data_IF_770246951292
#
_entry.id   IF_770246951292
#
_cell.length_a   1.000
_cell.length_b   1.000
_cell.length_c   1.000
_cell.angle_alpha   90.00
_cell.angle_beta   90.00
_cell.angle_gamma   90.00
#
_symmetry.space_group_name_H-M   'P 1'
#
loop_
_entity.id
_entity.type
_entity.pdbx_description
1 polymer ?
#
# COMPACT_ATOMS: atom_id res chain seq x y z
N UNK A 1 -10.98 16.05 -4.00
CA UNK A 1 -10.98 14.71 -4.35
C UNK A 1 -10.93 14.93 -6.12
N UNK A 2 -9.94 13.91 -6.27
CA UNK A 2 -9.63 14.13 -8.07
C UNK A 2 -10.76 13.04 -8.70
N UNK A 3 -11.19 14.04 -9.84
CA UNK A 3 -12.22 12.89 -10.58
C UNK A 3 -11.93 12.18 -11.36
N UNK A 4 -11.22 11.11 -10.68
CA UNK A 4 -10.84 10.08 -11.56
C UNK A 4 -12.17 9.16 -11.22
N UNK A 5 -12.03 8.00 -12.16
CA UNK A 5 -12.99 6.95 -12.85
C UNK A 5 -13.44 6.21 -11.42
N UNK A 6 -12.90 6.01 -11.02
CA UNK A 6 -12.34 5.03 -9.39
C UNK A 6 -12.96 5.65 -8.50
N UNK A 7 -13.14 7.06 -8.32
CA UNK A 7 -14.02 7.97 -7.37
C UNK A 7 -15.48 8.35 -7.17
N UNK A 8 -15.29 7.92 -9.18
CA UNK A 8 -17.18 8.23 -9.34
C UNK A 8 -17.60 6.96 -9.28
N UNK A 9 -16.85 5.94 -9.48
CA UNK A 9 -17.87 4.55 -9.31
C UNK A 9 -17.81 4.35 -7.96
N UNK A 10 -16.90 5.02 -6.96
CA UNK A 10 -17.27 4.36 -5.20
C UNK A 10 -18.21 4.93 -4.94
N UNK A 11 -18.21 6.30 -5.42
CA UNK A 11 -19.48 7.42 -5.34
C UNK A 11 -20.91 6.95 -4.83
N UNK A 12 -20.80 6.35 -6.22
CA UNK A 12 -22.20 5.50 -6.80
C UNK A 12 -21.98 4.75 -5.61
N UNK A 13 -21.30 3.51 -4.88
CA UNK A 13 -21.25 2.80 -3.51
C UNK A 13 -21.81 3.13 -2.67
N UNK A 14 -21.70 4.58 -2.53
CA UNK A 14 -21.94 5.72 -0.98
C UNK A 14 -23.41 5.49 -0.38
N UNK A 15 -24.76 4.81 -1.96
CA UNK A 15 -26.01 4.60 -1.78
C UNK A 15 -26.38 3.63 -0.73
N UNK A 16 -25.72 2.52 -1.39
CA UNK A 16 -26.09 1.30 -0.27
C UNK A 16 -24.82 0.73 0.48
N UNK A 17 -23.90 0.89 0.70
CA UNK A 17 -22.63 0.73 1.68
C UNK A 17 -21.72 1.98 2.08
N UNK A 18 -21.77 2.28 3.64
CA UNK A 18 -21.01 3.18 4.17
C UNK A 18 -19.31 2.88 4.25
N UNK A 19 -18.15 2.85 3.96
CA UNK A 19 -17.41 3.00 4.03
C UNK A 19 -16.29 4.23 4.25
N UNK A 20 -15.35 4.11 4.83
CA UNK A 20 -13.81 5.02 5.05
C UNK A 20 -13.09 4.87 3.81
N UNK A 21 -12.75 6.36 3.19
CA UNK A 21 -12.18 5.62 2.60
C UNK A 21 -10.63 6.35 2.89
N UNK A 22 -9.19 5.49 2.96
CA UNK A 22 -8.20 6.11 3.38
C UNK A 22 -7.15 5.86 2.62
N UNK A 23 -6.47 7.40 1.92
CA UNK A 23 -5.83 7.76 1.12
C UNK A 23 -4.63 8.94 1.39
N UNK A 24 -4.03 8.88 0.52
CA UNK A 24 -2.84 9.77 0.45
C UNK A 24 -3.58 11.07 -0.04
N UNK A 25 -3.06 12.53 0.52
CA UNK A 25 -4.18 13.94 0.01
C UNK A 25 -3.44 14.24 -1.05
N UNK A 26 -2.09 14.10 -1.75
CA UNK A 26 -1.74 14.63 -2.87
C UNK A 26 -0.13 15.42 -3.10
N UNK A 27 0.02 15.84 -1.28
CA UNK A 27 0.73 16.92 -0.70
C UNK A 27 1.03 17.05 0.54
N UNK A 28 1.86 17.86 1.30
CA UNK A 28 2.17 17.42 2.31
C UNK A 28 1.88 18.83 2.88
N UNK A 29 1.23 18.06 4.59
CA UNK A 29 0.18 18.81 5.30
C UNK A 29 1.24 18.83 6.61
N UNK A 30 0.90 20.14 6.92
CA UNK A 30 2.37 20.29 8.32
C UNK A 30 1.57 19.63 9.00
N UNK A 31 2.15 19.21 9.90
CA UNK A 31 2.02 18.15 11.52
C UNK A 31 1.04 18.97 12.42
N UNK A 32 1.05 20.63 12.48
CA UNK A 32 -0.03 21.51 13.13
C UNK A 32 -1.49 20.97 13.12
N UNK A 33 -1.49 20.90 11.27
CA UNK A 33 -2.94 21.36 10.78
C UNK A 33 -3.72 19.90 10.33
N UNK A 34 -2.66 18.82 10.49
CA UNK A 34 -3.23 17.12 10.36
C UNK A 34 -4.65 17.27 11.51
N UNK A 35 -4.11 17.60 12.43
CA UNK A 35 -5.18 16.77 13.25
C UNK A 35 -7.14 17.72 12.94
N UNK A 36 -6.70 18.98 12.09
CA UNK A 36 -7.90 19.95 11.78
C UNK A 36 -8.39 19.56 10.62
N UNK A 37 -7.11 18.74 9.81
CA UNK A 37 -7.54 18.21 8.41
C UNK A 37 -8.13 16.85 8.78
N UNK A 38 -8.12 16.07 9.28
CA UNK A 38 -8.72 14.91 9.21
C UNK A 38 -9.90 14.60 9.66
N UNK A 39 -10.12 15.77 11.08
CA UNK A 39 -11.46 15.88 11.55
C UNK A 39 -12.11 16.16 10.43
N UNK A 40 -11.87 17.23 9.49
CA UNK A 40 -12.89 17.79 8.48
C UNK A 40 -12.80 16.26 7.41
N UNK A 41 -11.96 15.78 6.95
CA UNK A 41 -12.46 14.76 5.80
C UNK A 41 -13.24 13.55 6.83
N UNK A 42 -12.79 13.29 7.55
CA UNK A 42 -13.78 12.23 8.58
C UNK A 42 -14.94 12.74 8.40
N UNK A 43 -15.33 14.30 9.20
CA UNK A 43 -16.99 14.10 9.17
C UNK A 43 -17.45 14.74 7.43
N UNK A 44 -16.96 15.52 6.73
CA UNK A 44 -17.58 15.87 5.72
C UNK A 44 -17.27 14.67 4.51
N UNK A 45 -16.52 13.85 4.44
CA UNK A 45 -16.19 13.11 3.16
C UNK A 45 -16.28 11.45 3.71
N UNK A 46 -16.20 11.67 4.94
CA UNK A 46 -15.69 9.86 5.56
C UNK A 46 -14.24 9.34 5.27
N UNK A 47 -13.77 10.26 5.21
CA UNK A 47 -12.09 10.09 4.84
C UNK A 47 -11.10 10.35 5.78
N UNK A 48 -10.16 9.15 5.59
CA UNK A 48 -8.59 9.23 6.44
C UNK A 48 -7.73 9.42 5.44
N UNK A 49 -6.84 10.43 5.57
CA UNK A 49 -5.52 10.70 5.23
C UNK A 49 -4.36 9.73 5.76
N UNK A 50 -3.78 9.66 4.80
CA UNK A 50 -2.19 8.97 4.79
C UNK A 50 -1.15 9.72 4.59
N UNK A 51 -0.36 10.88 5.89
CA UNK A 51 0.90 11.63 5.72
C UNK A 51 1.96 10.91 5.18
N UNK A 52 2.26 11.15 3.85
CA UNK A 52 3.47 10.71 3.57
C UNK A 52 4.33 11.93 2.97
N UNK A 53 5.81 11.82 3.62
CA UNK A 53 6.55 12.97 3.42
C UNK A 53 6.63 12.94 1.63
N UNK A 54 7.33 14.31 1.42
CA UNK A 54 7.37 14.48 -0.34
C UNK A 54 8.01 14.00 -0.76
N UNK A 55 9.71 13.29 -0.01
CA UNK A 55 10.59 12.64 -0.81
C UNK A 55 10.06 11.07 -1.15
N UNK A 56 8.94 10.64 0.09
CA UNK A 56 8.83 9.37 -0.22
C UNK A 56 7.23 9.16 -1.23
N UNK A 57 6.37 10.33 -0.97
CA UNK A 57 5.34 10.41 -1.36
C UNK A 57 5.99 10.10 -3.60
N UNK A 58 6.58 11.12 -3.38
CA UNK A 58 7.40 11.14 -4.81
C UNK A 58 8.00 9.77 -5.33
N UNK A 59 8.97 9.37 -4.71
CA UNK A 59 9.48 7.88 -4.95
C UNK A 59 8.76 6.71 -4.83
N UNK A 60 7.39 6.63 -3.85
CA UNK A 60 6.65 5.62 -4.31
C UNK A 60 5.81 6.01 -5.34
N UNK A 61 5.02 6.91 -5.61
CA UNK A 61 4.20 6.80 -6.95
C UNK A 61 4.91 7.21 -8.17
N UNK A 62 6.02 7.96 -8.67
CA UNK A 62 6.60 8.29 -9.91
C UNK A 62 7.78 7.30 -10.15
N UNK A 63 8.20 6.99 -9.08
CA UNK A 63 9.55 6.61 -8.77
C UNK A 63 9.21 4.98 -9.27
N UNK A 64 8.52 4.30 -7.62
CA UNK A 64 8.17 2.83 -8.16
C UNK A 64 7.38 2.59 -8.82
N UNK A 65 6.20 3.10 -8.28
CA UNK A 65 4.62 2.77 -8.89
C UNK A 65 4.53 3.11 -10.66
N UNK A 66 5.03 4.12 -11.01
CA UNK A 66 4.87 4.58 -12.37
C UNK A 66 6.33 4.06 -13.38
N UNK A 67 7.35 4.30 -12.68
CA UNK A 67 8.54 3.67 -13.36
C UNK A 67 9.01 2.73 -13.63
N UNK A 68 8.19 1.46 -12.44
CA UNK A 68 8.60 0.33 -12.65
C UNK A 68 6.94 -0.83 -12.94
N UNK A 69 6.07 -0.55 -12.07
CA UNK A 69 5.19 -1.56 -11.96
C UNK A 69 4.15 -0.75 -12.87
N UNK A 70 3.99 -0.12 -13.47
CA UNK A 70 3.31 0.33 -14.67
C UNK A 70 3.76 0.27 -16.01
N UNK A 71 4.85 0.30 -16.13
CA UNK A 71 5.71 -0.59 -17.78
C UNK A 71 5.28 -1.55 -17.45
N UNK A 72 5.84 -2.73 -16.05
CA UNK A 72 5.75 -4.02 -16.38
C UNK A 72 4.37 -4.62 -16.74
N UNK A 73 3.30 -4.11 -15.97
CA UNK A 73 1.69 -4.06 -16.31
C UNK A 73 1.67 -4.08 -17.49
N UNK A 74 2.08 -2.96 -18.59
CA UNK A 74 1.37 -2.69 -19.95
C UNK A 74 2.54 -3.04 -20.29
N UNK A 75 3.60 -4.27 -20.53
CA UNK A 75 4.34 -4.86 -21.55
C UNK A 75 5.26 -4.24 -21.79
N UNK A 76 5.72 -2.99 -21.27
CA UNK A 76 6.90 -2.24 -21.84
C UNK A 76 7.93 -2.29 -20.99
N UNK A 77 9.05 -3.58 -20.65
CA UNK A 77 9.68 -3.96 -19.68
C UNK A 77 10.84 -3.27 -19.69
N UNK A 78 10.96 -2.62 -21.38
CA UNK A 78 12.66 -1.84 -21.32
C UNK A 78 12.43 -0.27 -21.36
N UNK A 79 10.81 0.09 -20.62
CA UNK A 79 11.30 1.53 -20.11
C UNK A 79 11.55 1.15 -18.50
N UNK A 80 11.27 0.61 -17.64
CA UNK A 80 11.34 0.35 -16.24
C UNK A 80 13.16 0.85 -15.74
N UNK A 81 12.89 1.76 -15.23
CA UNK A 81 14.08 2.60 -14.43
C UNK A 81 13.85 1.85 -12.94
N UNK A 82 14.95 1.17 -12.43
CA UNK A 82 15.01 0.40 -11.39
C UNK A 82 16.00 1.09 -10.12
N UNK A 83 15.40 1.31 -9.05
CA UNK A 83 15.92 2.62 -7.96
C UNK A 83 15.60 2.00 -6.96
N UNK A 84 16.48 1.25 -6.17
CA UNK A 84 16.73 0.78 -4.82
C UNK A 84 16.16 2.13 -3.70
N UNK A 85 16.31 2.84 -4.14
CA UNK A 85 15.46 3.88 -3.08
C UNK A 85 13.95 4.45 -3.40
N UNK A 86 13.71 4.18 -4.53
CA UNK A 86 12.52 3.75 -5.18
C UNK A 86 11.39 2.41 -4.68
N UNK A 87 12.06 1.46 -4.36
CA UNK A 87 11.91 0.46 -3.42
C UNK A 87 11.71 0.25 -2.45
N UNK A 88 12.31 1.11 -1.15
CA UNK A 88 12.50 1.60 0.02
C UNK A 88 11.07 2.60 -0.02
N UNK A 89 10.86 3.42 -0.32
CA UNK A 89 9.99 4.22 -0.64
C UNK A 89 8.65 3.53 -0.45
N UNK A 90 8.45 2.86 -1.60
CA UNK A 90 7.38 2.03 -1.72
C UNK A 90 7.27 1.19 -0.64
N UNK A 91 7.45 0.44 -0.21
CA UNK A 91 7.87 -0.57 0.98
C UNK A 91 7.13 0.36 2.18
N UNK A 92 8.39 1.92 3.02
CA UNK A 92 7.92 2.24 3.46
C UNK A 92 6.27 3.10 3.38
N UNK A 93 5.70 3.78 2.14
CA UNK A 93 4.48 4.03 1.84
C UNK A 93 3.60 2.91 2.30
N UNK A 94 3.57 1.88 1.75
CA UNK A 94 2.71 0.94 1.91
C UNK A 94 2.51 0.53 3.52
N UNK A 95 3.60 0.06 4.03
CA UNK A 95 3.62 0.09 5.70
C UNK A 95 2.49 1.13 6.53
N UNK A 96 2.65 3.02 5.92
CA UNK A 96 2.02 3.46 6.55
C UNK A 96 0.71 3.83 6.24
N UNK A 97 0.62 3.30 4.85
CA UNK A 97 -1.23 2.55 4.70
C UNK A 97 -1.66 1.74 5.34
N UNK A 98 -1.19 0.80 5.72
CA UNK A 98 -1.26 -0.63 7.05
C UNK A 98 -1.48 0.44 8.20
N UNK A 99 -0.55 1.40 8.64
CA UNK A 99 -0.50 1.44 10.11
C UNK A 99 -1.78 2.39 10.28
N UNK A 100 -2.15 3.32 9.40
CA UNK A 100 -3.58 4.12 9.46
C UNK A 100 -4.69 3.24 9.06
N UNK A 101 -4.84 2.53 8.09
CA UNK A 101 -5.73 1.45 8.02
C UNK A 101 -6.01 0.60 9.53
N UNK A 102 -4.79 0.37 10.06
CA UNK A 102 -5.34 -0.67 11.76
C UNK A 102 -6.15 -0.10 12.24
N UNK A 103 -6.04 0.70 12.57
CA UNK A 103 -7.37 1.65 13.75
C UNK A 103 -9.08 1.67 13.42
N UNK A 104 -9.04 1.80 11.97
CA UNK A 104 -10.05 1.55 11.64
C UNK A 104 -10.78 0.34 11.14
N UNK A 105 -9.95 -0.90 11.27
CA UNK A 105 -10.72 -2.03 11.33
C UNK A 105 -11.40 -3.09 12.97
N UNK A 106 -12.57 -3.35 12.53
CA UNK A 106 -13.38 -4.01 13.61
C UNK A 106 -13.54 -5.26 12.66
N UNK A 107 -14.14 -6.37 14.02
CA UNK A 107 -14.51 -7.20 13.63
C UNK A 107 -15.90 -7.71 12.36
N UNK A 108 -15.14 -8.51 11.15
CA UNK A 108 -15.81 -8.73 10.17
C UNK A 108 -15.55 -7.35 9.16
N UNK A 109 -14.76 -6.48 9.39
CA UNK A 109 -14.29 -5.59 8.68
C UNK A 109 -13.93 -6.14 7.46
N UNK A 110 -14.10 -5.43 5.82
CA UNK A 110 -13.48 -5.81 5.03
C UNK A 110 -12.66 -4.60 4.61
N UNK A 111 -11.42 -4.79 3.96
CA UNK A 111 -10.46 -3.72 3.18
C UNK A 111 -10.41 -3.75 1.66
N UNK A 112 -11.08 -3.15 1.34
CA UNK A 112 -10.75 -3.06 -0.03
C UNK A 112 -9.60 -2.24 -0.39
N UNK A 113 -8.34 -2.88 -0.54
CA UNK A 113 -7.12 -2.42 -1.25
C UNK A 113 -7.21 -2.46 -2.86
N UNK A 114 -6.62 -1.10 -3.14
CA UNK A 114 -7.32 -0.58 -4.30
C UNK A 114 -5.38 -0.56 -5.55
N UNK A 115 -5.25 -1.09 -6.57
CA UNK A 115 -4.31 -0.93 -7.22
C UNK A 115 -2.83 -1.39 -7.40
N UNK A 116 -1.86 -1.36 -8.00
CA UNK A 116 -0.61 -1.84 -7.86
C UNK A 116 0.26 -0.57 -7.23
N UNK A 117 -0.35 0.68 -6.72
CA UNK A 117 0.30 1.64 -5.61
C UNK A 117 0.95 0.36 -4.36
N UNK A 118 -0.17 -0.61 -4.09
CA UNK A 118 -0.86 -0.78 -2.71
C UNK A 118 -0.53 -2.08 -2.51
N UNK A 119 0.31 -2.94 -3.40
CA UNK A 119 0.40 -4.19 -3.79
C UNK A 119 0.63 -5.00 -2.44
N UNK A 120 1.61 -4.28 -1.73
CA UNK A 120 2.11 -4.53 -0.60
C UNK A 120 1.55 -4.80 0.81
N UNK A 121 0.18 -3.78 0.88
CA UNK A 121 -0.56 -3.40 1.96
C UNK A 121 -1.37 -4.87 2.51
N UNK A 122 -1.76 -5.65 1.85
CA UNK A 122 -2.36 -6.60 2.05
C UNK A 122 -1.47 -7.55 3.09
N UNK A 123 -0.61 -7.89 2.77
CA UNK A 123 0.29 -8.63 3.30
C UNK A 123 0.72 -7.99 4.81
N UNK A 124 1.51 -7.07 4.68
CA UNK A 124 1.55 -5.71 5.41
C UNK A 124 0.34 -5.63 6.65
N UNK A 125 -0.99 -5.52 6.37
CA UNK A 125 -2.11 -5.44 7.40
C UNK A 125 -2.35 -6.76 7.36
N UNK A 126 -1.87 -8.17 7.02
CA UNK A 126 -2.48 -8.99 7.67
C UNK A 126 -1.33 -9.51 8.75
N UNK A 127 0.13 -9.30 8.18
CA UNK A 127 1.30 -9.72 9.70
C UNK A 127 0.48 -8.71 10.87
N UNK A 128 0.38 -7.18 10.60
CA UNK A 128 0.04 -6.51 11.76
C UNK A 128 -1.13 -6.93 12.47
N UNK A 129 -2.21 -7.57 12.03
CA UNK A 129 -3.03 -7.95 12.66
C UNK A 129 -3.17 -9.34 13.16
N UNK A 130 -2.97 -10.05 12.81
CA UNK A 130 -2.55 -11.82 13.06
C UNK A 130 -1.05 -11.83 13.99
N UNK A 131 -0.21 -11.10 13.99
CA UNK A 131 1.06 -11.30 14.43
C UNK A 131 1.49 -12.71 13.27
N UNK A 132 3.36 -12.22 13.51
CA UNK A 132 4.09 -13.01 12.23
C UNK A 132 3.90 -14.72 12.71
N UNK A 133 3.71 -15.06 13.99
CA UNK A 133 3.56 -16.39 14.73
C UNK A 133 2.40 -17.47 13.79
N UNK A 134 1.34 -16.39 13.68
CA UNK A 134 0.03 -17.08 12.49
C UNK A 134 0.39 -17.32 11.30
N UNK A 135 1.19 -16.42 11.00
CA UNK A 135 1.37 -16.91 9.33
C UNK A 135 2.04 -18.16 8.99
N UNK A 136 1.80 -18.73 7.86
CA UNK A 136 2.74 -20.31 7.32
C UNK A 136 4.36 -19.50 6.76
N UNK A 137 4.95 -20.76 6.62
CA UNK A 137 6.44 -19.96 6.35
C UNK A 137 6.38 -19.50 5.18
N UNK A 138 5.92 -19.76 4.21
CA UNK A 138 6.30 -18.73 2.99
C UNK A 138 5.87 -17.50 3.14
N UNK A 139 4.39 -17.11 3.82
CA UNK A 139 3.98 -15.75 3.74
C UNK A 139 4.92 -15.38 5.20
N UNK A 140 5.44 -16.00 6.14
CA UNK A 140 6.19 -15.07 7.03
C UNK A 140 7.88 -14.68 6.93
N UNK A 141 8.71 -16.06 5.60
CA UNK A 141 9.99 -15.37 4.95
C UNK A 141 9.40 -14.36 3.93
N UNK A 142 8.24 -14.18 3.18
CA UNK A 142 8.20 -12.79 2.20
C UNK A 142 7.87 -11.43 2.81
N UNK A 143 7.14 -11.54 4.13
CA UNK A 143 7.21 -10.10 5.07
C UNK A 143 8.11 -9.70 5.57
N UNK A 144 8.84 -11.23 5.71
CA UNK A 144 10.46 -10.25 6.51
C UNK A 144 11.53 -9.64 5.78
N UNK A 145 11.30 -10.27 4.44
CA UNK A 145 12.14 -9.42 3.42
C UNK A 145 11.38 -8.54 2.75
N UNK A 146 10.21 -8.20 3.00
CA UNK A 146 9.28 -6.86 2.60
C UNK A 146 9.84 -5.76 3.52
N UNK A 147 9.61 -6.15 4.96
CA UNK A 147 10.01 -5.44 6.21
C UNK A 147 11.54 -5.27 6.36
N UNK A 148 12.43 -5.82 5.68
CA UNK A 148 13.45 -5.76 5.76
C UNK A 148 13.90 -4.13 6.13
N UNK A 149 14.30 -3.88 7.08
CA UNK A 149 15.09 -2.28 7.51
C UNK A 149 13.91 -1.39 7.48
N UNK A 150 12.50 -2.02 7.09
CA UNK A 150 11.56 -0.63 7.95
C UNK A 150 10.61 -1.31 9.17
N UNK A 151 10.40 -0.26 9.63
CA UNK A 151 9.85 -1.11 11.36
C UNK A 151 8.75 0.15 11.41
N UNK A 152 7.80 -1.08 11.74
CA UNK A 152 6.18 -0.46 12.04
C UNK A 152 6.23 1.00 13.37
N UNK A 153 5.24 1.34 13.55
CA UNK A 153 5.01 2.66 14.31
C UNK A 153 4.78 1.30 15.67
N UNK A 154 5.60 1.43 16.77
CA UNK A 154 5.34 0.51 18.16
C UNK A 154 4.07 1.16 19.10
N UNK A 155 3.49 2.22 18.42
CA UNK A 155 3.03 2.92 19.33
C UNK A 155 1.41 2.44 18.80
N UNK A 156 1.03 1.65 17.57
CA UNK A 156 0.34 1.81 16.68
C UNK A 156 -0.20 0.71 17.30
N UNK A 157 -0.95 0.04 18.35
CA UNK A 157 -1.40 -1.59 18.54
C UNK A 157 -2.53 -2.30 17.71
N UNK A 158 -2.27 -3.50 17.56
CA UNK A 158 -3.08 -3.66 16.72
C UNK A 158 -4.81 -4.34 17.23
N UNK A 159 -5.91 -3.85 16.58
CA UNK A 159 -7.00 -3.89 17.25
C UNK A 159 -7.13 -5.66 17.85
N UNK A 160 -8.07 -5.94 18.84
CA UNK A 160 -8.24 -6.80 19.06
C UNK A 160 -9.74 -7.46 18.49
N UNK A 161 -9.57 -7.87 16.97
CA UNK A 161 -10.36 -8.26 16.10
C UNK A 161 -10.14 -9.63 15.24
N UNK A 162 -11.45 -9.92 14.66
CA UNK A 162 -11.66 -11.10 13.85
C UNK A 162 -11.95 -10.70 13.06
N UNK A 163 -11.87 -11.83 11.68
CA UNK A 163 -12.49 -12.12 10.93
C UNK A 163 -12.52 -10.76 9.82
N UNK A 164 -11.32 -10.14 10.29
CA UNK A 164 -10.87 -9.23 8.68
C UNK A 164 -11.11 -9.75 7.55
N UNK A 165 -11.58 -9.34 6.46
CA UNK A 165 -11.37 -9.82 5.13
C UNK A 165 -10.47 -8.72 4.43
N UNK A 166 -9.59 -8.98 3.71
CA UNK A 166 -8.38 -8.11 2.79
C UNK A 166 -8.65 -8.37 1.63
N UNK A 167 -9.55 -7.91 0.51
CA UNK A 167 -9.69 -8.06 -0.84
C UNK A 167 -8.60 -6.58 -1.64
N UNK A 168 -7.98 -7.01 -2.45
CA UNK A 168 -7.39 -6.75 -3.63
C UNK A 168 -7.97 -6.49 -5.02
N UNK A 169 -7.99 -5.39 -5.52
CA UNK A 169 -8.71 -5.01 -6.79
C UNK A 169 -7.35 -4.59 -7.79
N UNK A 170 -7.21 -4.86 -8.46
CA UNK A 170 -6.10 -3.97 -10.13
C UNK A 170 -6.79 -3.95 -11.35
N UNK A 171 -6.87 -2.29 -11.39
CA UNK A 171 -7.43 -1.78 -12.58
C UNK A 171 -6.69 -1.98 -13.78
N UNK A 172 -5.39 -2.76 -13.86
CA UNK A 172 -5.24 -3.24 -15.00
C UNK A 172 -5.05 -4.54 -15.42
N UNK A 173 -4.97 -5.47 -16.55
CA UNK A 173 -4.45 -6.77 -16.33
C UNK A 173 -3.48 -7.36 -15.97
N UNK A 174 -3.64 -8.36 -15.28
CA UNK A 174 -2.42 -9.37 -14.65
C UNK A 174 -1.69 -9.14 -15.73
N UNK A 175 -0.34 -9.22 -15.67
CA UNK A 175 0.84 -9.27 -16.88
C UNK A 175 1.05 -11.08 -17.15
N UNK A 176 0.79 -11.15 -18.04
CA UNK A 176 1.24 -12.68 -18.55
C UNK A 176 2.47 -13.62 -18.02
N UNK A 177 2.42 -14.81 -17.60
CA UNK A 177 3.41 -15.33 -16.48
C UNK A 177 4.85 -15.04 -17.00
N UNK A 178 5.49 -14.81 -18.56
CA UNK A 178 6.22 -15.13 -18.71
C UNK A 178 7.18 -13.32 -18.46
N UNK A 179 6.02 -12.06 -18.73
CA UNK A 179 6.41 -10.84 -18.10
C UNK A 179 7.46 -10.92 -17.13
N UNK A 180 6.49 -12.09 -16.06
CA UNK A 180 6.33 -11.80 -14.66
C UNK A 180 7.63 -12.48 -14.20
N UNK A 181 8.30 -13.72 -15.41
CA UNK A 181 9.28 -13.90 -15.21
C UNK A 181 10.55 -13.03 -15.65
N UNK A 182 10.25 -12.23 -16.13
CA UNK A 182 11.39 -11.08 -16.56
C UNK A 182 11.61 -10.34 -14.85
N UNK A 183 10.46 -10.10 -14.83
CA UNK A 183 10.23 -9.66 -12.77
C UNK A 183 10.92 -10.42 -12.07
N UNK A 184 10.69 -12.23 -12.25
CA UNK A 184 11.99 -12.62 -11.21
C UNK A 184 13.26 -12.72 -11.12
N UNK A 185 13.66 -11.98 -12.85
CA UNK A 185 15.10 -11.84 -13.03
C UNK A 185 15.06 -10.26 -12.16
N UNK A 186 14.34 -9.32 -11.91
CA UNK A 186 14.54 -8.70 -11.69
C UNK A 186 14.68 -8.76 -9.88
N UNK A 187 14.07 -9.15 -9.84
CA UNK A 187 13.67 -10.41 -7.96
C UNK A 187 15.42 -10.85 -7.44
N UNK A 188 15.60 -11.33 -8.72
CA UNK A 188 16.75 -12.26 -8.50
C UNK A 188 18.39 -10.89 -8.22
N UNK A 189 17.68 -9.84 -9.31
CA UNK A 189 19.18 -8.69 -9.10
C UNK A 189 18.58 -7.99 -7.70
N UNK A 190 17.17 -7.83 -7.13
CA UNK A 190 17.26 -7.41 -5.87
C UNK A 190 17.70 -8.27 -4.90
N UNK A 191 17.67 -9.76 -4.95
CA UNK A 191 18.28 -10.77 -3.96
C UNK A 191 20.46 -10.43 -4.04
N UNK A 192 20.73 -9.79 -5.07
CA UNK A 192 22.33 -9.78 -5.52
C UNK A 192 22.77 -8.32 -4.76
N UNK A 193 21.84 -7.00 -4.99
CA UNK A 193 21.68 -6.18 -4.07
C UNK A 193 21.67 -5.94 -2.93
N UNK A 194 20.96 -6.72 -1.98
CA UNK A 194 20.58 -6.76 -1.05
C UNK A 194 21.45 -7.56 -0.22
N UNK A 195 22.65 -8.60 -0.83
CA UNK A 195 23.62 -9.44 0.08
C UNK A 195 25.15 -8.48 0.05
N UNK A 196 25.11 -7.61 -0.44
CA UNK A 196 26.47 -7.26 0.12
C UNK A 196 26.54 -6.00 1.92
N UNK A 197 26.99 -6.90 2.18
CA UNK A 197 27.86 -6.35 3.49
C UNK A 197 28.81 -5.88 3.08
#
# INVERSE_FOLDING_TARGET
MSSGGLVSALSGCKKSMSFTWIGWPGFYINPKDRPIVDKRLMEEYSCQAVYLDDDIADRHYNGFSNSILWPLFHYHPGEMNFDEENWWAYREANLKFAEVVLPHVKTGSMVWVQDYHLMLLPIMLRSLLDGPEKLDQVTHREIEKVMEGIVPDDTIKPPNVSNVKIGFFLHTPFPSSEIYRCGDTFTSQFRALGGRN
#
